data_IF_246608294551
#
_entry.id   IF_246608294551
#
_cell.length_a   1.000
_cell.length_b   1.000
_cell.length_c   1.000
_cell.angle_alpha   90.00
_cell.angle_beta   90.00
_cell.angle_gamma   90.00
#
_symmetry.space_group_name_H-M   'P 1'
#
loop_
_entity.id
_entity.type
_entity.pdbx_description
1 polymer ?
#
# COMPACT_ATOMS: atom_id res chain seq x y z
N UNK A 1 -42.89 -68.09 11.63
CA UNK A 1 -42.54 -68.63 10.21
C UNK A 1 -40.50 -67.92 10.22
N UNK A 2 -39.68 -68.09 9.85
CA UNK A 2 -38.39 -67.62 9.84
C UNK A 2 -38.55 -66.08 8.29
N UNK A 3 -37.80 -65.49 9.15
CA UNK A 3 -37.60 -63.57 7.73
C UNK A 3 -36.26 -64.20 6.78
N UNK A 4 -36.42 -64.63 6.01
CA UNK A 4 -35.28 -64.81 5.35
C UNK A 4 -34.63 -63.58 5.16
N UNK A 5 -32.83 -63.69 5.14
CA UNK A 5 -31.86 -62.36 5.26
C UNK A 5 -31.46 -63.18 3.94
N UNK A 6 -31.76 -61.99 2.80
CA UNK A 6 -31.05 -61.73 1.53
C UNK A 6 -29.41 -61.31 2.02
N UNK A 7 -28.43 -61.80 1.50
CA UNK A 7 -27.09 -61.56 1.68
C UNK A 7 -27.03 -60.93 -0.06
N UNK A 8 -26.32 -59.63 0.52
CA UNK A 8 -25.76 -58.91 -0.49
C UNK A 8 -25.44 -59.59 -2.17
N UNK A 9 -25.36 -60.79 -2.64
CA UNK A 9 -24.30 -62.01 -3.20
C UNK A 9 -25.11 -61.88 -4.40
N UNK A 10 -26.59 -61.63 -4.87
CA UNK A 10 -27.43 -61.52 -5.30
C UNK A 10 -27.90 -60.77 -6.41
N UNK A 11 -26.78 -59.50 -6.99
CA UNK A 11 -27.10 -58.70 -7.92
C UNK A 11 -26.21 -59.38 -9.05
N UNK A 12 -27.17 -59.22 -10.23
CA UNK A 12 -26.57 -59.29 -11.34
C UNK A 12 -25.03 -58.36 -11.49
N UNK A 13 -24.00 -58.81 -12.23
CA UNK A 13 -22.85 -58.34 -12.54
C UNK A 13 -22.78 -57.08 -13.34
N UNK A 14 -24.20 -56.43 -14.30
CA UNK A 14 -24.38 -55.75 -14.84
C UNK A 14 -24.92 -54.69 -14.03
N UNK A 15 -25.72 -54.46 -12.94
CA UNK A 15 -25.78 -53.89 -12.06
C UNK A 15 -24.75 -53.11 -11.23
N UNK A 16 -23.67 -54.19 -10.68
CA UNK A 16 -22.64 -53.88 -10.41
C UNK A 16 -21.50 -52.99 -10.66
N UNK A 17 -21.45 -53.28 -12.13
CA UNK A 17 -20.59 -51.78 -12.85
C UNK A 17 -21.41 -50.53 -13.09
N UNK A 18 -22.49 -50.65 -13.02
CA UNK A 18 -23.53 -49.62 -13.22
C UNK A 18 -23.26 -48.53 -12.17
N UNK A 19 -23.47 -48.86 -10.67
CA UNK A 19 -23.04 -48.73 -9.62
C UNK A 19 -21.96 -47.80 -9.38
N UNK A 20 -20.95 -48.90 -9.19
CA UNK A 20 -19.44 -48.46 -9.52
C UNK A 20 -19.14 -47.32 -10.61
N UNK A 21 -20.01 -46.98 -11.95
CA UNK A 21 -20.00 -45.91 -12.74
C UNK A 21 -20.96 -44.73 -12.21
N UNK A 22 -22.23 -45.20 -11.23
CA UNK A 22 -22.86 -43.61 -11.07
C UNK A 22 -21.74 -43.17 -10.02
N UNK A 23 -20.75 -44.29 -9.32
CA UNK A 23 -19.90 -43.21 -7.75
C UNK A 23 -18.97 -42.95 -8.50
N UNK A 24 -18.67 -43.21 -9.70
CA UNK A 24 -16.84 -42.51 -10.08
C UNK A 24 -17.50 -40.96 -10.69
N UNK A 25 -18.97 -41.30 -11.26
CA UNK A 25 -19.11 -39.78 -12.03
C UNK A 25 -19.66 -38.88 -10.67
N UNK A 26 -20.14 -39.37 -10.05
CA UNK A 26 -20.66 -38.73 -8.41
C UNK A 26 -19.35 -37.74 -7.84
N UNK A 27 -18.17 -38.94 -7.80
CA UNK A 27 -16.93 -38.38 -7.37
C UNK A 27 -16.02 -37.67 -7.87
N UNK A 28 -16.32 -37.82 -9.78
CA UNK A 28 -15.79 -36.31 -10.50
C UNK A 28 -15.98 -35.59 -9.96
N UNK A 29 -17.77 -35.06 -9.73
CA UNK A 29 -17.86 -33.85 -9.74
C UNK A 29 -17.90 -33.06 -8.58
N UNK A 30 -18.16 -34.05 -7.04
CA UNK A 30 -17.83 -33.20 -5.89
C UNK A 30 -16.08 -33.02 -6.52
N UNK A 31 -15.33 -33.51 -6.87
CA UNK A 31 -13.75 -33.18 -7.24
C UNK A 31 -13.91 -31.65 -7.76
N UNK A 32 -14.73 -31.61 -9.07
CA UNK A 32 -14.60 -30.72 -10.09
C UNK A 32 -14.95 -29.63 -8.91
N UNK A 33 -16.00 -29.68 -8.11
CA UNK A 33 -16.85 -29.14 -7.36
C UNK A 33 -15.93 -27.94 -6.47
N UNK A 34 -14.86 -29.15 -5.48
CA UNK A 34 -14.21 -28.44 -4.87
C UNK A 34 -12.72 -27.91 -5.20
N UNK A 35 -12.43 -28.43 -6.51
CA UNK A 35 -11.22 -27.68 -7.09
C UNK A 35 -11.75 -26.43 -7.73
N UNK A 36 -13.58 -26.07 -7.99
CA UNK A 36 -14.06 -24.83 -8.44
C UNK A 36 -14.02 -23.95 -7.23
N UNK A 37 -13.72 -24.51 -6.15
CA UNK A 37 -14.39 -23.72 -4.57
C UNK A 37 -13.00 -23.05 -4.10
N UNK A 38 -11.83 -24.26 -4.52
CA UNK A 38 -10.52 -24.18 -4.01
C UNK A 38 -10.21 -22.46 -5.04
N UNK A 39 -10.28 -22.45 -6.35
CA UNK A 39 -9.82 -21.48 -7.04
C UNK A 39 -10.80 -20.14 -7.11
N UNK A 40 -12.01 -20.28 -6.51
CA UNK A 40 -12.39 -18.89 -6.15
C UNK A 40 -12.05 -18.18 -5.14
N UNK A 41 -11.74 -19.16 -3.66
CA UNK A 41 -10.83 -18.37 -2.43
C UNK A 41 -9.36 -18.17 -2.82
N UNK A 42 -8.93 -18.37 -3.92
CA UNK A 42 -7.23 -18.18 -4.34
C UNK A 42 -7.85 -16.83 -5.31
N UNK A 43 -8.56 -17.09 -6.01
CA UNK A 43 -9.05 -15.59 -6.54
C UNK A 43 -9.09 -14.08 -5.82
N UNK A 44 -10.11 -14.74 -4.73
CA UNK A 44 -10.85 -13.72 -3.95
C UNK A 44 -9.16 -13.20 -2.89
N UNK A 45 -8.43 -14.66 -2.45
CA UNK A 45 -7.04 -14.21 -1.64
C UNK A 45 -6.45 -12.72 -2.48
N UNK A 46 -6.08 -13.06 -3.45
CA UNK A 46 -4.95 -12.38 -4.59
C UNK A 46 -5.29 -11.24 -5.07
N UNK A 47 -7.17 -11.02 -4.99
CA UNK A 47 -7.61 -9.93 -5.45
C UNK A 47 -7.49 -8.90 -3.97
N UNK A 48 -7.79 -9.34 -2.88
CA UNK A 48 -7.46 -8.72 -1.39
C UNK A 48 -6.09 -8.26 -1.54
N UNK A 49 -5.15 -8.93 -1.46
CA UNK A 49 -3.69 -9.13 -1.94
C UNK A 49 -3.51 -7.34 -2.51
N UNK A 50 -4.18 -7.96 -3.49
CA UNK A 50 -3.45 -6.28 -4.76
C UNK A 50 -4.28 -5.29 -4.43
N UNK A 51 -5.47 -5.17 -3.88
CA UNK A 51 -6.29 -4.04 -3.39
C UNK A 51 -5.24 -3.18 -1.93
N UNK A 52 -4.85 -4.39 -1.29
CA UNK A 52 -3.82 -3.57 -0.07
C UNK A 52 -2.88 -3.37 0.03
N UNK A 53 -2.01 -3.59 -1.31
CA UNK A 53 -0.92 -3.25 -2.29
C UNK A 53 -1.27 -2.14 -2.50
N UNK A 54 -2.38 -1.79 -3.69
CA UNK A 54 -2.26 -0.61 -4.38
C UNK A 54 -2.84 0.97 -3.21
N UNK A 55 -3.07 0.29 -2.27
CA UNK A 55 -4.14 1.13 -0.84
C UNK A 55 -2.87 1.51 -0.02
N UNK A 56 -2.06 0.55 0.26
CA UNK A 56 -0.67 0.93 0.94
C UNK A 56 0.21 1.62 -0.28
N UNK A 57 0.88 1.53 -1.63
CA UNK A 57 0.98 2.22 -2.46
C UNK A 57 1.08 3.52 -2.48
N UNK A 58 -1.09 3.78 -2.52
CA UNK A 58 -1.61 4.80 -2.71
C UNK A 58 -1.36 5.78 -0.99
N UNK A 59 -1.29 5.26 0.09
CA UNK A 59 -0.85 6.00 1.81
C UNK A 59 0.82 6.16 1.50
N UNK A 60 1.52 5.12 1.07
CA UNK A 60 2.94 5.73 1.25
C UNK A 60 3.67 5.75 -0.17
N UNK A 61 2.71 6.45 -1.04
CA UNK A 61 3.39 7.23 -2.32
C UNK A 61 2.77 8.25 -3.13
N UNK A 62 1.48 8.59 -2.21
CA UNK A 62 0.23 9.25 -2.85
C UNK A 62 0.51 10.38 -3.54
N UNK A 63 1.84 11.20 -3.22
CA UNK A 63 2.61 12.41 -3.53
C UNK A 63 1.55 13.83 -3.59
N UNK A 64 1.01 13.92 -2.14
CA UNK A 64 -0.02 14.74 -1.92
C UNK A 64 0.45 15.45 -0.87
N UNK A 65 -0.05 16.69 -0.55
CA UNK A 65 0.32 17.77 0.11
C UNK A 65 -0.45 17.31 1.36
N UNK A 66 -0.24 17.46 2.86
CA UNK A 66 -0.42 17.39 3.78
C UNK A 66 -0.71 18.41 4.75
N UNK A 67 -1.42 18.49 6.03
CA UNK A 67 -1.53 19.04 6.97
C UNK A 67 -1.30 18.03 8.17
N UNK A 68 -0.37 18.54 9.43
CA UNK A 68 0.05 18.15 10.49
C UNK A 68 0.21 18.83 11.65
N UNK A 69 -0.26 18.11 13.27
CA UNK A 69 0.20 19.24 14.41
C UNK A 69 1.25 19.36 15.19
N UNK A 70 2.20 18.63 14.17
CA UNK A 70 3.85 18.96 14.54
C UNK A 70 4.79 19.16 13.69
N UNK A 71 6.24 19.14 13.47
CA UNK A 71 7.05 19.28 12.61
C UNK A 71 7.82 18.25 12.23
N UNK A 72 7.43 17.28 13.15
CA UNK A 72 8.12 15.85 13.22
C UNK A 72 6.82 15.07 12.52
N UNK A 73 5.72 15.15 12.93
CA UNK A 73 4.49 14.66 11.96
C UNK A 73 4.72 14.89 10.52
N UNK A 74 4.45 16.67 9.87
CA UNK A 74 4.49 16.96 8.97
C UNK A 74 5.96 16.09 8.06
N UNK A 75 7.31 15.86 8.64
CA UNK A 75 8.35 15.26 7.97
C UNK A 75 8.07 13.50 7.87
N UNK A 76 7.16 13.17 9.19
CA UNK A 76 6.74 11.97 8.37
C UNK A 76 6.34 11.60 7.39
N UNK A 77 4.70 12.09 7.00
CA UNK A 77 4.53 12.43 6.37
C UNK A 77 4.59 13.65 4.69
N UNK A 78 5.37 13.85 4.80
CA UNK A 78 6.77 13.74 3.57
C UNK A 78 7.33 12.45 3.13
N UNK A 79 8.03 11.93 4.44
CA UNK A 79 8.38 11.10 4.15
C UNK A 79 7.35 9.67 3.78
N UNK A 80 6.40 9.23 4.40
CA UNK A 80 5.20 8.45 3.71
C UNK A 80 5.33 8.67 2.93
N UNK A 81 4.26 10.30 2.09
CA UNK A 81 3.87 10.55 0.62
C UNK A 81 4.56 10.47 -0.66
N UNK A 82 6.32 9.99 -0.35
CA UNK A 82 7.16 9.98 -0.87
C UNK A 82 7.74 8.28 -1.21
N UNK A 83 7.49 7.47 -0.14
CA UNK A 83 7.78 6.36 -0.54
C UNK A 83 8.92 5.83 0.63
N UNK A 84 9.44 6.97 1.33
CA UNK A 84 10.49 6.76 2.15
C UNK A 84 10.65 6.23 3.79
N UNK A 85 11.46 5.25 3.70
CA UNK A 85 10.92 4.57 5.03
C UNK A 85 11.12 5.33 6.31
N UNK A 86 10.56 5.25 7.15
CA UNK A 86 10.66 6.21 8.55
C UNK A 86 11.94 6.12 9.30
N UNK A 87 12.40 5.33 9.37
CA UNK A 87 13.70 4.67 9.63
C UNK A 87 14.93 5.19 9.04
N UNK A 88 14.54 5.22 7.13
CA UNK A 88 15.78 5.63 6.40
C UNK A 88 16.34 7.01 6.46
N UNK A 89 17.53 6.98 6.74
CA UNK A 89 18.68 8.29 7.18
C UNK A 89 18.88 8.86 5.26
N UNK A 90 18.73 10.11 5.31
CA UNK A 90 19.31 10.83 4.18
C UNK A 90 20.38 10.24 3.75
N UNK A 91 20.48 9.95 2.00
CA UNK A 91 21.38 9.85 1.62
C UNK A 91 22.67 10.92 1.45
N UNK A 92 21.88 12.04 1.53
CA UNK A 92 22.64 13.66 1.47
C UNK A 92 21.50 14.65 2.31
N UNK A 93 22.89 15.23 3.28
CA UNK A 93 22.05 16.42 4.09
C UNK A 93 23.00 17.86 4.12
N UNK A 94 22.18 19.03 3.52
CA UNK A 94 22.67 19.94 3.08
C UNK A 94 22.42 21.35 3.19
N UNK A 95 22.89 22.51 2.87
CA UNK A 95 21.66 23.85 2.94
C UNK A 95 21.66 24.54 1.50
N UNK A 96 20.23 24.77 1.41
CA UNK A 96 20.62 25.78 0.45
C UNK A 96 19.88 27.19 0.39
N UNK A 97 20.06 28.07 -0.34
CA UNK A 97 19.45 29.27 -0.11
C UNK A 97 18.01 29.74 -0.30
N UNK A 98 17.56 30.58 0.77
CA UNK A 98 16.21 30.38 0.33
C UNK A 98 15.48 31.42 -0.75
N UNK A 99 14.85 31.20 -1.67
CA UNK A 99 14.33 31.82 -2.50
C UNK A 99 13.60 33.80 -2.85
N UNK A 100 13.20 33.45 -1.02
CA UNK A 100 12.76 35.12 -0.86
C UNK A 100 13.91 35.52 -0.22
N UNK A 101 14.64 34.84 0.85
CA UNK A 101 15.74 35.66 1.10
C UNK A 101 17.11 34.76 1.47
N UNK A 102 18.08 35.45 0.52
CA UNK A 102 18.91 34.39 0.16
C UNK A 102 20.39 34.37 0.88
N UNK A 103 19.98 35.35 2.09
CA UNK A 103 20.86 35.36 3.78
C UNK A 103 20.38 34.29 4.39
N UNK A 104 19.34 34.01 4.42
CA UNK A 104 18.75 32.55 4.64
C UNK A 104 19.05 31.12 4.38
N UNK A 105 19.54 29.94 5.29
CA UNK A 105 20.00 28.66 4.65
C UNK A 105 18.86 28.19 4.95
N UNK A 106 18.14 26.68 4.00
CA UNK A 106 17.11 26.06 4.25
C UNK A 106 17.77 24.75 4.22
N UNK A 107 17.28 23.92 5.57
CA UNK A 107 18.04 22.69 5.44
C UNK A 107 17.14 21.80 4.49
N UNK A 108 18.11 20.86 3.43
CA UNK A 108 17.62 19.84 2.67
C UNK A 108 17.82 18.51 2.95
N UNK A 109 17.41 17.21 2.73
CA UNK A 109 17.45 16.33 2.98
C UNK A 109 17.14 15.21 1.50
N UNK A 110 18.07 14.81 0.97
CA UNK A 110 17.95 13.90 0.16
C UNK A 110 18.31 12.22 0.33
N UNK A 111 16.85 11.46 -0.28
CA UNK A 111 16.87 10.21 -0.15
C UNK A 111 16.56 9.51 -1.21
N UNK A 112 16.77 7.96 -1.15
CA UNK A 112 16.27 6.93 -2.02
C UNK A 112 15.24 6.42 -1.46
N UNK A 113 14.03 6.26 -2.08
CA UNK A 113 13.00 6.15 -1.49
C UNK A 113 12.76 4.38 -2.20
N UNK A 114 11.81 3.57 -1.90
CA UNK A 114 11.50 2.36 -1.70
C UNK A 114 11.24 1.22 -3.09
N UNK A 115 11.43 2.84 -3.73
CA UNK A 115 11.34 2.52 -5.78
C UNK A 115 12.32 2.59 -6.29
N UNK A 116 13.59 3.11 -5.62
CA UNK A 116 15.02 3.19 -6.02
C UNK A 116 14.86 4.63 -6.85
N UNK A 117 13.60 5.75 -6.56
CA UNK A 117 14.03 6.88 -7.14
C UNK A 117 14.59 8.60 -6.21
N UNK A 118 15.09 9.05 -6.50
CA UNK A 118 15.67 10.47 -5.86
C UNK A 118 14.77 11.22 -5.41
N UNK A 119 14.59 11.29 -3.95
CA UNK A 119 13.50 12.39 -3.52
C UNK A 119 13.70 13.24 -2.76
N UNK A 120 13.98 14.55 -2.64
CA UNK A 120 14.94 16.11 -1.87
C UNK A 120 13.12 16.02 -0.44
N UNK A 121 13.16 16.16 0.60
CA UNK A 121 12.83 16.81 1.47
C UNK A 121 13.50 18.41 2.24
N UNK A 122 12.97 19.09 1.77
CA UNK A 122 13.28 20.65 2.56
C UNK A 122 12.59 21.52 3.77
N UNK A 123 13.18 21.84 4.58
CA UNK A 123 11.83 22.62 5.46
C UNK A 123 12.21 24.47 5.10
N UNK A 124 10.80 25.03 4.69
CA UNK A 124 11.11 26.06 4.45
C UNK A 124 10.96 26.99 5.52
N UNK A 125 10.84 28.03 6.13
CA UNK A 125 11.16 29.12 6.30
C UNK A 125 9.17 29.71 6.22
N UNK A 126 8.72 30.10 6.87
CA UNK A 126 7.35 31.17 6.70
C UNK A 126 7.77 32.01 5.96
N UNK A 127 7.10 32.46 5.11
CA UNK A 127 7.02 33.23 3.78
C UNK A 127 5.43 34.14 4.00
N UNK A 128 5.95 35.91 3.99
CA UNK A 128 5.22 36.34 3.95
C UNK A 128 4.77 37.28 2.51
N UNK A 129 3.78 37.13 1.85
CA UNK A 129 3.68 38.05 0.40
C UNK A 129 3.28 39.18 0.11
N UNK A 130 3.64 40.13 -0.17
CA UNK A 130 3.34 41.66 -0.64
C UNK A 130 1.42 41.29 -0.56
N UNK A 131 1.13 40.50 -1.04
CA UNK A 131 -0.43 40.25 -1.46
C UNK A 131 -1.57 40.26 0.03
N UNK A 132 -0.77 39.88 1.13
CA UNK A 132 -1.22 39.90 2.67
C UNK A 132 -1.04 37.72 3.03
N UNK A 133 -0.78 37.65 1.53
CA UNK A 133 -0.83 35.73 1.76
C UNK A 133 0.54 35.04 2.90
N UNK A 134 0.13 34.30 3.15
CA UNK A 134 1.01 34.08 4.27
C UNK A 134 1.17 32.20 4.26
N UNK A 135 2.55 31.89 3.71
CA UNK A 135 3.01 30.60 4.31
C UNK A 135 3.39 30.29 5.41
N UNK A 136 2.62 29.33 6.23
CA UNK A 136 3.18 28.70 7.28
C UNK A 136 4.04 27.96 7.13
N UNK A 137 4.93 27.72 8.54
CA UNK A 137 5.96 26.54 8.35
C UNK A 137 5.79 24.79 8.44
N UNK A 138 6.48 24.86 6.99
CA UNK A 138 6.38 23.36 5.90
C UNK A 138 7.00 22.78 5.71
N UNK A 139 7.03 22.13 5.44
CA UNK A 139 8.25 20.95 4.39
C UNK A 139 7.75 20.90 3.04
N UNK A 140 9.24 20.87 1.89
CA UNK A 140 8.63 20.69 0.82
C UNK A 140 9.34 20.00 0.22
N UNK A 141 8.05 18.58 -0.32
CA UNK A 141 9.01 17.56 -1.15
C UNK A 141 8.63 17.01 -2.31
N UNK A 142 9.36 16.54 -2.83
CA UNK A 142 9.33 15.85 -4.42
C UNK A 142 10.70 15.18 -5.00
N UNK A 143 10.61 14.83 -6.30
CA UNK A 143 11.98 14.57 -6.64
C UNK A 143 13.03 15.66 -6.78
N UNK A 144 14.12 14.99 -7.27
CA UNK A 144 15.41 15.79 -6.80
C UNK A 144 16.03 16.48 -7.85
N UNK A 145 16.28 17.33 -7.33
CA UNK A 145 16.86 18.74 -9.15
C UNK A 145 15.64 19.20 -9.66
N UNK A 146 14.15 18.86 -9.15
CA UNK A 146 13.07 19.89 -9.90
C UNK A 146 12.79 20.96 -8.12
N UNK A 147 11.30 21.18 -8.78
CA UNK A 147 10.91 21.86 -8.24
C UNK A 147 10.02 20.74 -7.07
N UNK A 148 10.22 21.41 -5.72
CA UNK A 148 9.21 20.39 -4.56
C UNK A 148 7.86 21.14 -4.75
N UNK A 149 7.26 20.12 -4.90
CA UNK A 149 5.90 20.41 -5.19
C UNK A 149 5.14 20.45 -4.13
N UNK A 150 5.51 19.45 -3.48
CA UNK A 150 4.18 18.88 -2.05
C UNK A 150 4.65 20.21 -0.71
N UNK A 151 3.70 20.04 -0.16
CA UNK A 151 3.96 21.09 0.84
C UNK A 151 3.61 20.08 2.14
N UNK A 152 3.78 19.73 3.13
CA UNK A 152 3.57 19.27 4.28
C UNK A 152 3.54 20.62 5.29
N UNK A 153 2.79 20.60 5.93
CA UNK A 153 2.33 22.16 6.31
C UNK A 153 2.32 21.69 8.53
N UNK A 154 2.91 22.54 8.87
CA UNK A 154 2.35 22.37 10.72
C UNK A 154 2.38 23.82 10.76
N UNK A 155 1.93 23.93 12.24
CA UNK A 155 1.82 25.01 13.04
C UNK A 155 3.27 25.45 13.51
N UNK A 156 3.13 26.56 12.98
CA UNK A 156 4.39 26.60 14.08
C UNK A 156 4.41 27.19 15.71
N UNK A 157 5.75 26.44 16.20
CA UNK A 157 5.31 26.60 18.08
C UNK A 157 5.36 27.50 18.40
N UNK A 158 3.80 28.11 18.81
CA UNK A 158 3.92 29.20 20.05
C UNK A 158 4.82 28.73 20.91
N UNK A 159 5.85 29.26 21.58
CA UNK A 159 6.24 29.65 22.50
C UNK A 159 5.26 29.24 23.55
#
# INVERSE_FOLDING_TARGET
LPVEHQTEDDFPETTKNEIKQFEQHQNLNRVQDDQALEDEEHYLSETDHLLRQKRAQNWFNGKTDTNSGSAREAFRKAKDQNGIPRSKKPVQQYYVPDKHDPKKNLRQYDYINSYGEKISIRKDIPTKFPDGGHQGPHYNAGPTGGKLKQHHNFPSRRG
#
